data_IF_751606936030
#
_entry.id   IF_751606936030
#
_cell.length_a   1.000
_cell.length_b   1.000
_cell.length_c   1.000
_cell.angle_alpha   90.00
_cell.angle_beta   90.00
_cell.angle_gamma   90.00
#
_symmetry.space_group_name_H-M   'P 1'
#
loop_
_entity.id
_entity.type
_entity.pdbx_description
1 polymer ?
#
# COMPACT_ATOMS: atom_id res chain seq x y z
N UNK A 1 0.80 -0.71 16.31
CA UNK A 1 1.01 0.50 15.58
C UNK A 1 1.26 1.53 16.40
N UNK A 2 3.12 3.11 15.98
CA UNK A 2 2.81 3.51 16.90
C UNK A 2 3.57 4.13 15.92
N UNK A 3 4.19 5.78 16.15
CA UNK A 3 5.38 7.05 15.48
C UNK A 3 6.43 6.23 15.49
N UNK A 4 6.68 5.92 16.21
CA UNK A 4 8.60 5.11 16.60
C UNK A 4 8.35 4.30 14.98
N UNK A 5 7.06 3.80 14.70
CA UNK A 5 7.21 2.42 13.69
C UNK A 5 7.41 3.41 12.39
N UNK A 6 6.20 4.60 12.13
CA UNK A 6 6.22 5.13 11.43
C UNK A 6 6.99 5.67 10.94
N UNK A 7 7.74 6.85 11.88
CA UNK A 7 8.78 7.42 11.32
C UNK A 7 10.56 6.36 11.16
N UNK A 8 10.10 5.38 11.76
CA UNK A 8 11.34 4.07 11.35
C UNK A 8 11.36 3.92 9.40
N UNK A 9 9.79 3.85 8.99
CA UNK A 9 9.53 3.38 7.52
C UNK A 9 10.15 4.19 6.98
N UNK A 10 9.45 5.18 7.37
CA UNK A 10 9.79 6.86 6.45
C UNK A 10 10.84 6.81 5.59
N UNK A 11 11.85 6.50 7.24
CA UNK A 11 13.28 7.10 7.22
C UNK A 11 13.75 5.55 6.21
N UNK A 12 13.38 5.05 6.41
CA UNK A 12 14.30 3.48 5.90
C UNK A 12 13.71 3.39 4.22
N UNK A 13 12.66 3.72 3.60
CA UNK A 13 12.06 3.75 2.15
C UNK A 13 12.56 5.05 2.17
N UNK A 14 13.02 5.77 2.55
CA UNK A 14 13.55 7.45 1.63
C UNK A 14 14.98 7.04 1.48
N UNK A 15 15.55 5.98 2.50
CA UNK A 15 17.34 6.20 2.63
C UNK A 15 17.66 5.08 1.18
N UNK A 16 16.82 3.84 1.27
CA UNK A 16 16.82 2.73 0.60
C UNK A 16 16.07 3.54 -1.04
N UNK A 17 15.73 4.18 -1.30
CA UNK A 17 15.27 4.27 -2.31
C UNK A 17 15.89 4.03 -3.36
N UNK A 18 17.18 4.55 -3.58
CA UNK A 18 17.86 4.82 -4.99
C UNK A 18 18.90 2.75 -5.17
N UNK A 19 18.17 1.80 -3.47
CA UNK A 19 19.10 0.85 -3.84
C UNK A 19 17.75 -0.53 -4.69
N UNK A 20 16.43 -0.18 -4.57
CA UNK A 20 15.38 -0.97 -5.04
C UNK A 20 14.64 -0.61 -6.38
N UNK A 21 13.53 -1.56 -6.45
CA UNK A 21 12.93 -0.62 -7.59
C UNK A 21 11.47 -0.75 -6.94
N UNK A 22 11.36 -1.00 -5.55
CA UNK A 22 9.85 -0.93 -5.34
C UNK A 22 10.29 -1.64 -3.78
N UNK A 23 8.93 -0.79 -2.54
CA UNK A 23 8.93 -1.66 -1.50
C UNK A 23 7.47 -2.12 -1.54
N UNK A 24 7.70 -3.62 -0.63
CA UNK A 24 6.43 -4.27 -0.19
C UNK A 24 6.38 -4.37 1.34
N UNK A 25 5.70 -3.79 2.35
CA UNK A 25 5.69 -3.53 3.20
C UNK A 25 4.36 -4.64 4.00
N UNK A 26 4.61 -5.87 4.78
CA UNK A 26 4.02 -7.01 5.38
C UNK A 26 3.38 -6.35 6.65
N UNK A 27 1.87 -5.87 6.72
CA UNK A 27 1.56 -4.92 8.27
C UNK A 27 0.34 -5.91 8.44
N UNK A 28 -0.06 -5.67 9.64
CA UNK A 28 -1.27 -6.04 10.50
C UNK A 28 -2.40 -5.28 9.89
N UNK A 29 -3.78 -5.58 9.61
CA UNK A 29 -4.62 -5.11 9.17
C UNK A 29 -5.20 -4.35 9.95
N UNK A 30 -5.52 -4.07 11.56
CA UNK A 30 -5.90 -3.61 11.93
C UNK A 30 -5.73 -1.65 12.03
N UNK A 31 -4.73 -1.43 11.18
CA UNK A 31 -3.57 -0.20 11.01
C UNK A 31 -3.69 0.47 9.67
N UNK A 32 -3.76 -0.87 9.29
CA UNK A 32 -2.74 -0.64 7.92
C UNK A 32 -3.39 0.62 6.88
N UNK A 33 -4.40 1.40 7.41
CA UNK A 33 -5.29 2.53 6.31
C UNK A 33 -4.35 3.62 7.44
N UNK A 34 -3.97 3.38 8.84
CA UNK A 34 -3.53 5.35 9.42
C UNK A 34 -1.83 4.74 8.53
N UNK A 35 -1.09 3.76 8.97
CA UNK A 35 0.19 3.42 7.73
C UNK A 35 0.55 3.72 6.52
N UNK A 36 -0.62 3.50 5.70
CA UNK A 36 -0.68 3.93 4.48
C UNK A 36 -0.74 5.15 4.57
N UNK A 37 -1.82 6.42 4.96
CA UNK A 37 -1.77 7.33 4.75
C UNK A 37 -0.29 8.24 4.97
N UNK A 38 0.14 7.75 6.15
CA UNK A 38 1.33 8.33 6.99
C UNK A 38 2.12 8.61 6.01
N UNK A 39 2.52 7.03 5.38
CA UNK A 39 4.01 6.84 4.82
C UNK A 39 3.37 8.03 3.23
N UNK A 40 1.90 7.91 2.81
CA UNK A 40 1.43 8.48 1.93
C UNK A 40 1.95 10.00 1.68
N UNK A 41 2.09 10.93 3.02
CA UNK A 41 2.26 11.70 2.98
C UNK A 41 3.75 12.18 3.41
N UNK A 42 4.53 11.15 3.49
CA UNK A 42 5.97 11.44 4.66
C UNK A 42 7.20 10.99 2.94
N UNK A 43 6.82 9.53 2.70
CA UNK A 43 7.78 9.17 1.67
C UNK A 43 7.56 10.02 0.46
N UNK A 44 9.24 10.20 0.26
CA UNK A 44 9.73 11.00 -1.11
C UNK A 44 10.30 10.17 -2.11
N UNK A 45 9.95 8.80 -1.88
CA UNK A 45 10.46 8.16 -3.25
C UNK A 45 9.17 7.67 -4.15
N UNK A 46 9.11 8.02 -5.30
CA UNK A 46 8.31 8.17 -6.32
C UNK A 46 8.25 6.34 -7.16
N UNK A 47 9.16 5.27 -6.34
CA UNK A 47 9.19 4.20 -6.42
C UNK A 47 7.81 3.69 -6.07
N UNK A 48 7.52 2.46 -6.69
CA UNK A 48 6.18 1.72 -5.78
C UNK A 48 6.32 1.52 -4.52
N UNK A 49 5.53 1.69 -3.78
CA UNK A 49 5.61 1.63 -2.38
C UNK A 49 4.01 0.93 -2.09
N UNK A 50 4.17 -0.52 -2.01
CA UNK A 50 2.78 -0.98 -1.30
C UNK A 50 2.89 -1.50 -0.25
N UNK A 51 1.74 -1.78 0.65
CA UNK A 51 1.13 -2.07 1.84
C UNK A 51 0.32 -3.30 1.40
N UNK A 52 0.44 -4.75 2.22
CA UNK A 52 0.08 -6.09 2.22
C UNK A 52 -0.23 -6.31 3.74
N UNK A 53 -1.72 -7.41 3.58
CA UNK A 53 -1.61 -8.03 5.24
C UNK A 53 -2.70 -9.12 4.94
N UNK A 54 -3.07 -10.05 5.64
CA UNK A 54 -3.52 -11.02 5.91
C UNK A 54 -5.03 -10.81 6.61
N UNK A 55 -6.19 -11.42 6.23
CA UNK A 55 -7.17 -11.47 7.52
C UNK A 55 -7.04 -12.94 7.90
N UNK A 56 -6.73 -13.83 7.53
CA UNK A 56 -6.36 -15.25 8.22
C UNK A 56 -5.37 -15.39 8.22
N UNK A 57 -4.94 -16.01 9.46
CA UNK A 57 -3.33 -16.20 9.90
C UNK A 57 -3.24 -17.49 8.58
N UNK A 58 -1.47 -17.69 8.76
CA UNK A 58 -0.92 -18.17 8.20
C UNK A 58 -1.16 -19.88 8.02
N UNK A 59 -1.45 -19.99 8.58
CA UNK A 59 -2.08 -21.54 9.26
C UNK A 59 -3.50 -22.04 9.42
N UNK A 60 -4.23 -20.74 8.58
CA UNK A 60 -5.59 -21.14 8.16
C UNK A 60 -6.06 -22.32 7.07
N UNK A 61 -7.23 -22.30 7.01
CA UNK A 61 -7.61 -23.11 5.53
C UNK A 61 -7.59 -22.00 4.86
N UNK A 62 -7.56 -21.80 3.26
CA UNK A 62 -7.62 -21.17 2.73
C UNK A 62 -7.06 -19.43 3.42
N UNK A 63 -5.91 -19.51 3.67
CA UNK A 63 -5.26 -18.59 4.10
C UNK A 63 -5.34 -17.37 2.80
N UNK A 64 -5.14 -16.24 3.03
CA UNK A 64 -5.66 -15.12 1.85
C UNK A 64 -3.86 -14.50 1.62
N UNK A 65 -3.08 -13.80 2.93
CA UNK A 65 -1.60 -14.11 2.63
C UNK A 65 -0.79 -14.30 1.56
N UNK A 66 -1.17 -15.59 1.12
CA UNK A 66 0.09 -15.98 0.28
C UNK A 66 -0.16 -15.60 -1.07
N UNK A 67 -1.43 -15.24 -1.23
CA UNK A 67 -1.82 -14.76 -2.51
C UNK A 67 -1.95 -13.39 -2.60
N UNK A 68 -1.96 -12.96 -1.75
CA UNK A 68 -2.12 -11.11 -1.42
C UNK A 68 -0.33 -10.60 -1.48
N UNK A 69 0.49 -11.28 -0.89
CA UNK A 69 1.92 -10.93 -0.93
C UNK A 69 2.16 -11.45 -2.42
N UNK A 70 1.77 -12.38 -3.12
CA UNK A 70 2.36 -12.62 -4.51
C UNK A 70 1.62 -11.42 -5.37
N UNK A 71 0.59 -10.98 -5.23
CA UNK A 71 -0.10 -10.04 -5.79
C UNK A 71 0.37 -8.14 -5.68
N UNK A 72 0.65 -8.01 -3.86
CA UNK A 72 1.78 -6.94 -3.50
C UNK A 72 2.84 -6.90 -4.47
N UNK A 73 3.76 -8.04 -5.01
CA UNK A 73 5.05 -7.84 -5.48
C UNK A 73 4.74 -7.96 -6.77
N UNK A 74 3.57 -8.14 -7.45
CA UNK A 74 3.36 -7.36 -8.77
C UNK A 74 2.93 -6.40 -8.65
N UNK A 75 2.21 -5.99 -7.70
CA UNK A 75 2.10 -4.41 -7.83
C UNK A 75 3.08 -3.25 -7.79
N UNK A 76 4.36 -4.16 -6.49
CA UNK A 76 5.09 -3.37 -6.53
C UNK A 76 6.56 -3.11 -7.73
N UNK A 77 6.44 -4.47 -8.62
CA UNK A 77 7.28 -4.46 -9.65
C UNK A 77 6.65 -4.05 -11.16
N UNK A 78 5.21 -3.85 -11.38
CA UNK A 78 5.11 -2.78 -12.11
C UNK A 78 5.13 -1.50 -12.58
N UNK A 79 5.66 -1.29 -13.68
CA UNK A 79 6.37 0.26 -13.68
C UNK A 79 5.09 1.25 -13.87
N UNK A 80 3.55 0.64 -13.96
CA UNK A 80 2.83 1.38 -14.16
C UNK A 80 2.13 2.03 -12.65
N UNK A 81 2.51 0.94 -11.54
CA UNK A 81 2.16 1.61 -10.23
C UNK A 81 3.04 2.33 -9.40
N UNK A 82 3.71 3.35 -10.38
CA UNK A 82 4.93 4.10 -9.88
C UNK A 82 3.98 5.82 -9.95
N UNK A 83 4.56 6.59 -8.69
CA UNK A 83 4.07 8.12 -9.03
C UNK A 83 2.48 7.97 -8.79
N UNK A 84 1.81 6.51 -8.03
CA UNK A 84 0.46 6.87 -7.07
C UNK A 84 0.41 6.78 -5.84
N UNK A 85 1.13 7.76 -5.47
CA UNK A 85 1.45 7.75 -3.45
C UNK A 85 1.26 6.25 -3.41
N UNK A 86 1.45 5.97 -1.92
CA UNK A 86 1.71 4.90 -1.54
C UNK A 86 0.13 3.83 -1.64
N UNK A 87 0.33 2.56 -2.20
CA UNK A 87 -0.76 1.83 -2.15
C UNK A 87 -1.05 0.88 -0.97
N UNK A 88 -2.62 0.30 -0.88
CA UNK A 88 -3.01 -0.87 -0.17
C UNK A 88 -3.09 -1.83 -1.24
N UNK A 89 -2.80 -3.50 -1.28
CA UNK A 89 -2.80 -4.40 -2.20
C UNK A 89 -3.36 -5.51 -1.07
N UNK A 90 -4.87 -5.71 -1.34
CA UNK A 90 -5.62 -6.75 -0.65
C UNK A 90 -6.73 -7.31 -1.66
N UNK A 91 -6.77 -8.30 -1.84
CA UNK A 91 -8.52 -9.63 -2.26
C UNK A 91 -8.03 -8.69 -3.89
N UNK A 92 -7.05 -9.21 -4.73
CA UNK A 92 -7.17 -8.71 -5.69
C UNK A 92 -7.21 -7.11 -6.36
N UNK A 93 -7.18 -6.32 -5.77
CA UNK A 93 -7.42 -4.82 -5.67
C UNK A 93 -6.16 -3.89 -5.25
N UNK A 94 -5.97 -3.13 -6.10
CA UNK A 94 -5.36 -1.83 -5.90
C UNK A 94 -5.76 -0.47 -5.11
N UNK A 95 -5.55 -0.20 -4.01
CA UNK A 95 -6.17 0.55 -3.16
C UNK A 95 -4.98 1.80 -3.25
N UNK A 96 -5.85 3.43 -3.24
CA UNK A 96 -4.45 4.22 -2.68
C UNK A 96 -4.86 4.60 -1.41
N UNK A 97 -3.61 5.09 -0.73
CA UNK A 97 -3.22 4.85 1.03
C UNK A 97 -4.01 5.81 1.59
N UNK A 98 -4.88 6.81 0.92
CA UNK A 98 -5.67 8.09 1.13
C UNK A 98 -7.00 7.57 1.76
N UNK A 99 -7.61 6.96 0.76
CA UNK A 99 -9.72 6.59 1.07
C UNK A 99 -9.80 5.30 1.54
N UNK A 100 -8.31 4.58 1.65
CA UNK A 100 -8.75 2.85 1.77
C UNK A 100 -8.75 2.72 3.05
N UNK A 101 -9.89 1.87 3.35
CA UNK A 101 -10.37 1.43 5.12
C UNK A 101 -10.79 0.61 5.17
N UNK A 102 -10.60 -0.36 6.33
CA UNK A 102 -10.72 -1.76 6.87
C UNK A 102 -12.73 -1.67 6.76
N UNK A 103 -13.23 -2.00 5.95
CA UNK A 103 -14.88 -1.99 6.46
C UNK A 103 -15.66 -3.32 7.31
N UNK A 104 -14.90 -4.14 7.53
CA UNK A 104 -15.52 -5.40 7.97
C UNK A 104 -14.36 -6.21 8.99
N UNK A 105 -14.74 -6.51 10.16
CA UNK A 105 -13.35 -7.12 10.78
C UNK A 105 -13.57 -8.73 10.60
N UNK A 106 -14.07 -8.89 9.68
CA UNK A 106 -13.22 -10.46 9.55
C UNK A 106 -13.18 -10.84 8.04
N UNK A 107 -14.19 -10.04 7.06
CA UNK A 107 -13.97 -10.50 5.58
C UNK A 107 -12.42 -10.17 4.84
N UNK A 108 -12.11 -11.37 4.00
CA UNK A 108 -10.82 -11.12 3.27
C UNK A 108 -10.96 -10.06 1.97
N UNK A 109 -12.14 -9.45 2.00
CA UNK A 109 -12.47 -8.31 0.76
C UNK A 109 -12.60 -6.97 2.04
N UNK A 110 -12.54 -7.23 3.20
CA UNK A 110 -12.32 -5.39 3.75
C UNK A 110 -12.37 -4.28 3.27
N UNK A 111 -11.06 -4.73 3.07
CA UNK A 111 -10.41 -2.96 2.60
C UNK A 111 -10.80 -2.67 1.11
N UNK A 112 -11.16 -1.43 1.34
CA UNK A 112 -12.05 -0.55 0.45
C UNK A 112 -11.42 0.90 0.09
N UNK A 113 -11.36 1.29 -0.79
CA UNK A 113 -11.38 2.68 -1.04
C UNK A 113 -12.94 3.11 -1.01
N UNK A 114 -13.78 3.60 -0.27
CA UNK A 114 -15.15 3.76 0.22
C UNK A 114 -15.76 4.73 -0.40
N UNK A 115 -14.91 6.00 -0.89
CA UNK A 115 -15.44 7.45 -1.33
C UNK A 115 -15.19 7.42 -2.89
N UNK A 116 -14.15 7.12 -3.29
CA UNK A 116 -13.56 7.40 -4.53
C UNK A 116 -13.03 6.09 -5.44
N UNK A 117 -13.31 4.83 -4.90
CA UNK A 117 -13.12 3.56 -5.52
C UNK A 117 -11.68 2.98 -5.67
N UNK A 118 -11.25 1.99 -6.19
CA UNK A 118 -10.06 1.40 -6.42
C UNK A 118 -9.32 2.16 -7.49
N UNK A 119 -8.04 2.05 -7.30
CA UNK A 119 -6.80 2.26 -8.71
C UNK A 119 -7.22 1.53 -9.63
N UNK A 120 -7.40 0.52 -9.70
CA UNK A 120 -7.45 -0.65 -10.49
C UNK A 120 -7.04 -1.92 -9.82
N UNK A 121 -7.82 -3.34 -10.77
CA UNK A 121 -8.07 -4.54 -9.95
C UNK A 121 -6.61 -5.61 -11.16
N UNK A 122 -6.53 -6.49 -10.56
CA UNK A 122 -5.23 -7.45 -10.12
C UNK A 122 -5.88 -8.91 -11.19
N UNK A 123 -5.90 -8.94 -12.34
CA UNK A 123 -6.34 -10.36 -12.77
C UNK A 123 -4.95 -10.41 -13.43
N UNK A 124 -4.59 -12.19 -13.31
CA UNK A 124 -3.66 -12.84 -14.04
C UNK A 124 -1.81 -11.98 -13.91
N UNK A 125 -1.67 -11.63 -13.06
CA UNK A 125 -0.39 -11.16 -12.93
C UNK A 125 -0.49 -9.61 -13.19
N UNK A 126 -1.28 -9.20 -13.97
CA UNK A 126 -1.23 -7.78 -14.51
C UNK A 126 -2.56 -6.90 -13.75
N UNK A 127 -2.22 -5.50 -13.88
CA UNK A 127 -2.95 -4.96 -13.37
C UNK A 127 -3.55 -3.69 -14.23
N UNK A 128 -5.16 -3.80 -14.86
CA UNK A 128 -5.97 -2.57 -14.87
C UNK A 128 -5.91 -1.25 -14.29
N UNK A 129 -5.58 -0.45 -14.36
CA UNK A 129 -5.36 0.63 -13.47
C UNK A 129 -6.17 1.43 -14.33
N UNK A 130 -7.46 2.31 -13.53
CA UNK A 130 -8.48 3.25 -14.65
C UNK A 130 -8.36 4.47 -13.62
N UNK A 131 -7.41 4.72 -12.38
CA UNK A 131 -7.71 5.94 -11.60
C UNK A 131 -6.51 5.80 -11.18
N UNK A 132 -5.76 7.55 -10.40
CA UNK A 132 -4.90 7.74 -9.97
C UNK A 132 -5.26 8.61 -9.20
N UNK A 133 -5.32 8.90 -7.34
CA UNK A 133 -5.58 9.74 -6.27
C UNK A 133 -5.38 11.17 -6.87
N UNK A 134 -5.91 11.84 -7.48
CA UNK A 134 -5.49 13.51 -8.07
C UNK A 134 -5.01 14.62 -6.41
N UNK A 135 -5.30 14.31 -5.24
CA UNK A 135 -4.29 14.40 -4.19
C UNK A 135 -3.11 13.16 -3.93
N UNK A 136 -2.42 13.11 -4.92
CA UNK A 136 -1.02 12.71 -5.02
C UNK A 136 0.09 14.01 -4.01
N UNK A 137 -0.01 14.30 -3.35
CA UNK A 137 1.64 15.20 -2.99
C UNK A 137 2.97 14.78 -4.12
N UNK A 138 3.07 15.42 -5.11
CA UNK A 138 4.05 14.73 -5.53
C UNK A 138 5.40 14.61 -4.74
N UNK A 139 6.33 13.85 -4.66
CA UNK A 139 7.51 13.65 -3.77
C UNK A 139 8.13 14.96 -3.65
N UNK A 140 8.56 15.69 -4.42
CA UNK A 140 9.36 16.84 -4.30
C UNK A 140 9.24 17.57 -3.64
N UNK A 141 7.46 18.06 -3.10
CA UNK A 141 6.91 18.99 -2.37
C UNK A 141 6.43 18.36 -0.68
N UNK A 142 6.39 17.01 -1.23
CA UNK A 142 6.13 16.27 0.77
C UNK A 142 7.12 16.93 2.03
N UNK A 143 7.34 17.97 2.28
CA UNK A 143 8.08 18.51 3.52
C UNK A 143 6.96 18.44 4.69
N UNK A 144 7.12 17.83 5.58
CA UNK A 144 7.17 17.15 6.84
C UNK A 144 8.58 17.06 7.11
N UNK A 145 9.02 18.16 7.91
CA UNK A 145 10.93 17.79 8.78
C UNK A 145 10.44 17.02 9.72
N UNK A 146 10.15 15.88 9.78
CA UNK A 146 10.73 14.88 11.32
C UNK A 146 11.75 15.38 11.69
N UNK A 147 12.15 16.99 12.48
CA UNK A 147 12.95 17.09 12.88
C UNK A 147 12.79 16.33 14.58
#
# INVERSE_FOLDING_TARGET
MNDNVWLTLAKKINTDCDKTDGFVITHGTDTMEETAYFLDLTVKCDKPVVMVGAMRPSTSMSADGPFNLYNAVVTAADKASANRGVLVVMNDTVLDGRDVTKTNTTDVATFKSVNYGPLGYIHNGKIDYQRTPARSIPATRRSMSLS
#
